data_IF_332206788049
#
_entry.id   IF_332206788049
#
_cell.length_a   1.000
_cell.length_b   1.000
_cell.length_c   1.000
_cell.angle_alpha   90.00
_cell.angle_beta   90.00
_cell.angle_gamma   90.00
#
_symmetry.space_group_name_H-M   'P 1'
#
loop_
_entity.id
_entity.type
_entity.pdbx_description
1 polymer ?
#
# COMPACT_ATOMS: atom_id res chain seq x y z
N UNK A 1 -10.00 7.16 -30.54
CA UNK A 1 -11.09 5.97 -29.67
C UNK A 1 -9.89 5.80 -28.52
N UNK A 2 -10.20 6.19 -27.73
CA UNK A 2 -9.56 6.34 -26.23
C UNK A 2 -10.13 5.17 -25.38
N UNK A 3 -9.43 3.81 -25.48
CA UNK A 3 -10.51 2.94 -24.96
C UNK A 3 -9.88 3.48 -22.85
N UNK A 4 -11.13 3.95 -22.52
CA UNK A 4 -10.48 4.22 -21.22
C UNK A 4 -10.76 2.09 -20.89
N UNK A 5 -9.73 2.19 -19.99
CA UNK A 5 -9.65 0.37 -19.46
C UNK A 5 -10.43 0.80 -18.25
N UNK A 6 -11.73 -0.24 -18.10
CA UNK A 6 -12.65 0.00 -17.36
C UNK A 6 -12.17 -0.99 -15.82
N UNK A 7 -10.41 -0.81 -15.97
CA UNK A 7 -9.80 -1.60 -14.79
C UNK A 7 -9.78 -0.62 -13.62
N UNK A 8 -9.97 -1.35 -12.58
CA UNK A 8 -9.56 -0.56 -11.45
C UNK A 8 -7.90 -0.69 -11.22
N UNK A 9 -7.64 0.70 -10.41
CA UNK A 9 -6.21 0.75 -10.38
C UNK A 9 -5.89 -0.06 -9.08
N UNK A 10 -4.68 -0.66 -9.71
CA UNK A 10 -4.09 -1.69 -8.52
C UNK A 10 -2.60 -1.15 -7.81
N UNK A 11 -1.73 -2.28 -7.15
CA UNK A 11 -0.57 -1.89 -6.33
C UNK A 11 -0.01 -2.98 -7.69
N UNK A 12 1.44 -2.55 -8.09
CA UNK A 12 2.31 -3.34 -8.59
C UNK A 12 3.44 -3.61 -7.70
N UNK A 13 4.30 -4.41 -7.20
CA UNK A 13 5.16 -4.62 -6.46
C UNK A 13 6.24 -5.78 -6.68
N UNK A 14 7.48 -5.27 -6.56
CA UNK A 14 8.57 -5.89 -7.62
C UNK A 14 9.62 -6.12 -6.27
N UNK A 15 10.15 -7.53 -6.24
CA UNK A 15 11.23 -7.58 -5.48
C UNK A 15 12.34 -7.91 -6.35
N UNK A 16 13.72 -6.74 -5.94
CA UNK A 16 14.83 -7.14 -7.06
C UNK A 16 16.17 -7.53 -6.04
N UNK A 17 16.94 -8.10 -6.26
CA UNK A 17 18.01 -8.99 -5.67
C UNK A 17 19.34 -9.07 -6.95
N UNK A 18 20.43 -9.24 -5.97
CA UNK A 18 21.41 -9.34 -6.72
C UNK A 18 22.15 -7.80 -6.73
N UNK A 19 21.80 -7.04 -6.13
CA UNK A 19 22.45 -5.69 -5.76
C UNK A 19 23.60 -5.24 -5.64
N UNK A 20 24.65 -6.55 -5.24
CA UNK A 20 25.96 -5.94 -5.50
C UNK A 20 26.44 -6.46 -6.99
N UNK A 21 25.78 -7.47 -7.62
CA UNK A 21 26.09 -8.00 -8.91
C UNK A 21 25.14 -7.55 -10.25
N UNK A 22 24.58 -8.31 -10.92
CA UNK A 22 23.54 -7.32 -12.31
C UNK A 22 22.17 -8.19 -10.86
N UNK A 23 21.43 -6.99 -11.06
CA UNK A 23 20.31 -7.06 -10.45
C UNK A 23 18.63 -7.68 -10.97
N UNK A 24 18.74 -8.38 -11.13
CA UNK A 24 17.16 -9.27 -11.09
C UNK A 24 16.19 -9.13 -10.51
N UNK A 25 14.96 -9.48 -10.96
CA UNK A 25 13.35 -9.82 -10.30
C UNK A 25 13.32 -10.58 -10.06
N UNK A 26 13.74 -10.74 -8.61
CA UNK A 26 13.02 -12.15 -7.92
C UNK A 26 12.12 -12.62 -8.12
N UNK A 27 10.57 -12.03 -7.95
CA UNK A 27 9.50 -12.05 -7.80
C UNK A 27 8.86 -10.52 -8.23
N UNK A 28 7.31 -10.89 -8.35
CA UNK A 28 6.37 -9.32 -8.86
C UNK A 28 5.35 -9.76 -8.62
N UNK A 29 4.24 -8.76 -8.56
CA UNK A 29 2.78 -8.76 -8.49
C UNK A 29 2.25 -7.78 -8.37
N UNK A 30 0.72 -8.05 -9.22
CA UNK A 30 -0.58 -7.12 -8.97
C UNK A 30 -1.67 -7.63 -8.16
N UNK A 31 -1.81 -6.01 -7.21
CA UNK A 31 -2.78 -6.67 -6.01
C UNK A 31 -3.63 -5.69 -6.51
N UNK A 32 -5.28 -7.20 -6.88
CA UNK A 32 -6.17 -6.10 -7.33
C UNK A 32 -7.28 -7.12 -6.48
N UNK A 33 -7.61 -8.00 -4.91
CA UNK A 33 -8.07 -8.78 -4.66
C UNK A 33 -9.71 -8.27 -5.31
N UNK A 34 -9.89 -7.56 -5.54
CA UNK A 34 -11.02 -6.63 -5.46
C UNK A 34 -11.50 -5.80 -6.70
N UNK A 35 -12.95 -5.12 -6.68
CA UNK A 35 -12.78 -3.68 -7.72
C UNK A 35 -12.81 -2.73 -6.96
N UNK A 36 -12.00 -2.41 -5.93
CA UNK A 36 -11.67 -1.03 -5.85
C UNK A 36 -10.67 -0.69 -5.32
N UNK A 37 -10.49 0.57 -6.08
CA UNK A 37 -9.14 1.35 -6.51
C UNK A 37 -8.11 1.55 -5.21
N UNK A 38 -7.05 1.04 -6.15
CA UNK A 38 -5.67 1.00 -5.16
C UNK A 38 -4.50 1.76 -6.02
N UNK A 39 -4.09 2.97 -4.66
CA UNK A 39 -3.14 3.87 -5.43
C UNK A 39 -2.10 4.21 -4.27
N UNK A 40 -1.11 5.03 -4.40
CA UNK A 40 0.02 5.73 -3.73
C UNK A 40 0.67 4.18 -2.95
N UNK A 41 1.57 3.29 -3.59
CA UNK A 41 1.94 2.94 -2.57
C UNK A 41 3.20 2.60 -2.25
N UNK A 42 3.41 1.96 -1.12
CA UNK A 42 5.19 2.24 -0.35
C UNK A 42 4.87 0.48 0.00
N UNK A 43 6.33 -0.17 -0.18
CA UNK A 43 6.78 -1.27 0.20
C UNK A 43 8.09 -1.20 1.23
N UNK A 44 8.05 -2.31 2.11
CA UNK A 44 9.19 -2.56 3.01
C UNK A 44 9.25 -4.06 3.31
N UNK A 45 10.29 -4.44 3.76
CA UNK A 45 10.78 -5.69 3.79
C UNK A 45 11.19 -5.87 5.16
N UNK A 46 10.88 -6.67 6.01
CA UNK A 46 11.25 -7.47 7.37
C UNK A 46 12.61 -8.25 7.02
N UNK A 47 13.40 -8.42 8.54
CA UNK A 47 14.65 -9.29 8.65
C UNK A 47 14.42 -10.42 7.95
N UNK A 48 13.35 -11.30 8.20
CA UNK A 48 12.92 -12.61 7.90
C UNK A 48 12.89 -12.91 6.43
N UNK A 49 12.61 -11.73 5.31
CA UNK A 49 12.18 -11.51 4.00
C UNK A 49 10.65 -11.15 3.75
N UNK A 50 9.71 -11.18 4.88
CA UNK A 50 8.20 -11.05 4.81
C UNK A 50 8.25 -9.32 4.05
N UNK A 51 6.93 -9.37 3.29
CA UNK A 51 7.08 -7.88 2.51
C UNK A 51 5.43 -7.55 3.36
N UNK A 52 5.86 -5.93 3.37
CA UNK A 52 4.65 -5.42 3.80
C UNK A 52 4.16 -4.69 2.83
N UNK A 53 3.07 -4.04 2.09
CA UNK A 53 2.50 -3.23 0.94
C UNK A 53 1.77 -2.39 1.26
N UNK A 54 1.65 -1.10 1.76
CA UNK A 54 0.66 0.02 2.43
C UNK A 54 0.36 0.97 1.14
N UNK A 55 -1.11 1.11 0.96
CA UNK A 55 -1.58 1.65 -0.13
C UNK A 55 -3.01 2.88 0.59
N UNK A 56 -3.28 3.93 -0.55
CA UNK A 56 -4.08 4.09 -0.10
C UNK A 56 -5.46 3.55 -0.77
N UNK A 57 -7.08 3.39 -0.93
CA UNK A 57 -7.82 2.39 -1.20
C UNK A 57 -9.48 3.20 -1.18
N UNK A 58 -10.46 2.95 -2.47
CA UNK A 58 -11.38 3.49 -2.34
C UNK A 58 -12.24 2.85 -3.41
N UNK A 59 -13.67 3.39 -3.63
CA UNK A 59 -14.41 3.10 -4.19
C UNK A 59 -15.70 4.01 -4.35
N UNK A 60 -16.70 3.85 -5.41
CA UNK A 60 -17.86 4.25 -5.03
C UNK A 60 -18.55 4.46 -3.32
N UNK A 61 -18.58 3.44 -2.90
CA UNK A 61 -18.91 3.05 -1.49
C UNK A 61 -18.07 3.37 -0.74
N UNK A 62 -16.56 3.17 -0.93
CA UNK A 62 -15.56 3.39 0.10
C UNK A 62 -15.13 4.73 0.08
N UNK A 63 -15.22 5.33 0.82
CA UNK A 63 -14.29 6.89 0.76
C UNK A 63 -12.63 6.22 1.54
N UNK A 64 -11.82 7.30 0.79
CA UNK A 64 -10.23 7.28 1.03
C UNK A 64 -9.91 6.83 1.82
N UNK A 65 -9.28 5.22 2.00
CA UNK A 65 -8.72 5.04 3.25
C UNK A 65 -7.89 4.13 2.86
N UNK A 66 -6.99 3.83 4.05
CA UNK A 66 -5.52 3.51 4.18
C UNK A 66 -5.47 2.17 4.64
N UNK A 67 -4.82 0.63 4.19
CA UNK A 67 -4.87 -0.38 4.22
C UNK A 67 -3.39 -0.88 3.52
N UNK A 68 -2.88 -2.20 3.95
CA UNK A 68 -1.87 -2.48 3.65
C UNK A 68 -1.73 -4.23 3.39
N UNK A 69 -1.43 -5.03 2.46
CA UNK A 69 -1.37 -6.70 2.59
C UNK A 69 0.48 -6.93 2.58
N UNK A 70 0.46 -8.28 3.49
CA UNK A 70 1.64 -8.59 3.63
C UNK A 70 1.98 -9.93 3.08
N UNK A 71 3.10 -10.45 2.85
CA UNK A 71 3.16 -11.65 2.44
C UNK A 71 4.41 -12.99 3.71
N UNK A 72 4.55 -13.50 3.74
CA UNK A 72 5.48 -14.14 4.21
C UNK A 72 6.52 -14.33 3.35
N UNK A 73 7.86 -14.55 3.70
CA UNK A 73 9.39 -15.11 2.61
C UNK A 73 8.63 -16.47 2.10
N UNK A 74 8.03 -17.19 2.95
CA UNK A 74 7.98 -18.55 2.53
C UNK A 74 5.98 -18.60 1.50
N UNK A 75 5.83 -17.60 1.73
CA UNK A 75 4.05 -17.65 0.89
C UNK A 75 4.88 -18.05 -0.50
N UNK A 76 3.46 -18.51 -1.67
CA UNK A 76 3.84 -18.49 -3.05
C UNK A 76 4.33 -17.42 -3.84
N UNK A 77 4.90 -17.11 -4.70
CA UNK A 77 5.86 -16.13 -5.76
C UNK A 77 4.91 -15.44 -6.07
N UNK A 78 4.89 -13.74 -6.16
CA UNK A 78 4.11 -12.93 -6.57
C UNK A 78 2.57 -12.78 -5.73
N UNK A 79 2.60 -13.41 -5.11
CA UNK A 79 0.90 -13.09 -3.98
C UNK A 79 1.20 -11.90 -3.08
N UNK A 80 0.13 -11.50 -2.51
CA UNK A 80 0.04 -10.57 -1.33
C UNK A 80 -0.91 -11.50 -0.80
N UNK A 81 -1.10 -11.25 0.77
CA UNK A 81 -2.29 -12.36 1.30
C UNK A 81 -3.30 -10.89 1.64
N UNK A 82 -4.51 -11.48 2.25
CA UNK A 82 -5.70 -10.33 2.40
C UNK A 82 -5.07 -9.06 3.00
N UNK A 83 -6.07 -7.99 2.91
CA UNK A 83 -6.11 -7.14 2.93
C UNK A 83 -6.23 -6.50 4.48
N UNK A 84 -5.62 -5.11 5.24
CA UNK A 84 -6.02 -4.89 6.45
C UNK A 84 -5.84 -3.39 6.06
N UNK A 85 -6.97 -3.31 6.84
CA UNK A 85 -7.60 -2.15 7.00
C UNK A 85 -6.56 -1.20 8.57
N UNK A 86 -6.32 -0.06 7.77
CA UNK A 86 -5.27 0.61 9.14
C UNK A 86 -6.24 2.04 9.41
N UNK A 87 -6.96 2.50 8.49
CA UNK A 87 -8.04 3.39 8.82
C UNK A 87 -8.87 3.76 7.61
N UNK A 88 -10.31 3.47 8.41
CA UNK A 88 -11.59 3.65 7.34
C UNK A 88 -11.27 5.58 7.31
N UNK A 89 -11.10 6.50 5.94
CA UNK A 89 -11.29 7.47 5.47
C UNK A 89 -13.22 8.08 5.84
N UNK A 90 -13.44 8.76 6.06
CA UNK A 90 -14.61 10.11 6.48
C UNK A 90 -15.11 10.99 5.38
N UNK A 91 -14.09 11.28 5.07
CA UNK A 91 -13.84 12.26 3.63
C UNK A 91 -13.83 11.54 2.00
N UNK A 92 -14.03 12.61 1.38
CA UNK A 92 -13.41 12.44 0.07
C UNK A 92 -13.09 13.98 -0.66
N UNK A 93 -12.23 14.14 -1.75
CA UNK A 93 -12.52 15.42 -2.23
C UNK A 93 -12.78 15.56 -3.25
N UNK A 94 -13.57 16.90 -2.81
CA UNK A 94 -15.03 17.42 -3.88
C UNK A 94 -14.45 17.63 -5.48
N UNK A 95 -15.70 17.87 -6.63
CA UNK A 95 -14.99 18.08 -7.87
C UNK A 95 -13.83 18.74 -8.05
N UNK A 96 -13.26 18.76 -9.30
CA UNK A 96 -12.58 19.64 -9.98
C UNK A 96 -11.18 19.05 -9.03
N UNK A 97 -10.90 18.56 -8.64
CA UNK A 97 -9.30 17.54 -7.83
C UNK A 97 -9.20 16.33 -8.85
N UNK A 98 -7.83 16.35 -8.87
CA UNK A 98 -7.18 15.19 -9.85
C UNK A 98 -6.33 14.87 -8.55
N UNK A 99 -5.48 15.99 -7.89
CA UNK A 99 -4.24 15.35 -7.21
C UNK A 99 -4.90 14.71 -5.84
N UNK A 100 -3.92 13.82 -5.45
CA UNK A 100 -4.24 13.00 -4.21
C UNK A 100 -3.14 12.81 -3.62
N UNK A 101 -2.94 13.61 -2.51
CA UNK A 101 -1.53 13.53 -1.52
C UNK A 101 -0.07 13.58 -2.35
N UNK A 102 0.99 13.80 -1.79
CA UNK A 102 2.10 13.35 -2.19
C UNK A 102 3.00 12.20 -1.63
N UNK A 103 2.57 11.84 -0.06
CA UNK A 103 3.14 11.19 0.82
C UNK A 103 2.84 10.08 0.79
N UNK A 104 2.80 8.74 0.23
CA UNK A 104 2.79 7.42 1.32
C UNK A 104 4.06 7.01 1.77
N UNK A 105 4.81 6.39 2.74
CA UNK A 105 5.68 5.57 3.24
C UNK A 105 5.49 4.45 3.89
N UNK A 106 6.30 3.58 4.00
CA UNK A 106 6.55 2.39 4.77
C UNK A 106 7.52 1.99 4.67
N UNK A 107 7.97 1.97 6.14
CA UNK A 107 9.42 1.97 6.42
C UNK A 107 9.47 0.80 7.78
N UNK A 108 10.37 0.11 7.69
CA UNK A 108 10.91 -0.81 9.11
C UNK A 108 11.76 0.19 10.03
N UNK A 109 11.25 -0.64 11.01
CA UNK A 109 11.93 -0.24 12.66
C UNK A 109 13.59 -0.68 12.86
N UNK A 110 14.72 0.31 12.91
CA UNK A 110 15.76 -0.43 12.52
C UNK A 110 16.25 -0.72 13.99
N UNK A 111 15.27 -1.08 14.50
CA UNK A 111 16.11 -1.53 16.20
C UNK A 111 15.47 -3.14 16.00
N UNK A 112 14.57 -3.11 15.90
CA UNK A 112 14.07 -5.00 15.60
C UNK A 112 14.07 -5.47 14.45
N UNK A 113 14.19 -4.45 13.19
CA UNK A 113 13.88 -5.24 11.70
C UNK A 113 12.56 -5.74 11.57
N UNK A 114 11.78 -5.57 12.61
CA UNK A 114 10.44 -6.46 12.59
C UNK A 114 8.99 -5.21 12.35
N UNK A 115 8.95 -4.51 13.16
CA UNK A 115 8.18 -3.01 13.14
C UNK A 115 7.88 -2.34 12.03
N UNK A 116 6.91 -1.87 11.03
CA UNK A 116 6.46 -1.79 10.58
C UNK A 116 6.04 -0.26 10.43
N UNK A 117 6.60 1.13 9.78
CA UNK A 117 6.00 2.20 10.13
C UNK A 117 5.17 2.78 8.57
N UNK A 118 3.79 2.93 8.64
CA UNK A 118 3.36 3.45 7.24
C UNK A 118 2.73 4.85 8.22
N UNK A 119 2.98 5.70 6.80
CA UNK A 119 2.34 7.16 7.12
C UNK A 119 1.50 7.34 5.62
N UNK A 120 0.58 7.46 5.67
CA UNK A 120 -0.52 7.71 4.51
C UNK A 120 -1.23 9.33 4.86
N UNK A 121 -2.11 9.66 3.28
CA UNK A 121 -2.91 10.52 3.76
C UNK A 121 -4.14 10.05 4.02
N UNK A 122 -5.19 10.80 4.13
CA UNK A 122 -6.70 10.76 4.63
C UNK A 122 -7.66 11.39 4.72
N UNK A 123 -9.03 11.75 4.25
CA UNK A 123 -9.30 12.77 4.53
C UNK A 123 -10.62 12.71 5.66
N UNK A 124 -10.67 13.48 6.70
CA UNK A 124 -11.94 13.80 7.69
C UNK A 124 -12.88 13.64 7.56
N UNK A 125 -13.34 14.91 5.85
CA UNK A 125 -14.52 15.35 5.60
C UNK A 125 -14.26 15.41 4.21
N UNK A 126 -15.51 15.40 3.44
CA UNK A 126 -15.69 15.89 2.03
C UNK A 126 -14.65 17.49 2.08
N UNK A 127 -14.28 17.29 1.13
CA UNK A 127 -13.12 18.87 1.54
C UNK A 127 -12.46 18.66 -0.34
N UNK A 128 -11.38 20.21 -0.07
CA UNK A 128 -10.90 20.93 -0.84
C UNK A 128 -9.30 20.89 -0.09
N UNK A 129 -8.66 20.42 -0.18
CA UNK A 129 -7.36 20.11 -0.02
C UNK A 129 -7.05 19.97 1.89
N UNK A 130 -8.35 19.71 2.38
CA UNK A 130 -8.35 19.32 3.30
C UNK A 130 -7.81 18.11 4.38
N UNK A 131 -6.51 17.55 3.94
CA UNK A 131 -5.59 16.06 3.79
C UNK A 131 -5.37 16.16 5.45
N UNK A 132 -5.66 14.92 5.90
CA UNK A 132 -4.77 14.48 7.10
C UNK A 132 -3.79 13.59 7.06
N UNK A 133 -2.63 13.11 8.25
CA UNK A 133 -2.01 12.14 8.29
C UNK A 133 -2.23 11.32 8.81
N UNK A 134 -2.52 9.92 9.01
CA UNK A 134 -1.99 8.76 9.89
C UNK A 134 -1.05 8.59 9.90
N UNK A 135 -0.44 7.94 11.08
CA UNK A 135 0.76 7.28 11.16
C UNK A 135 0.22 5.94 11.62
N UNK A 136 0.80 4.72 11.41
CA UNK A 136 0.27 3.38 11.54
C UNK A 136 1.42 2.73 12.28
N UNK A 137 1.49 1.98 12.92
CA UNK A 137 2.76 0.65 13.41
C UNK A 137 2.04 -1.02 13.24
N UNK A 138 2.69 -2.08 12.91
CA UNK A 138 2.38 -2.91 12.85
C UNK A 138 3.54 -3.91 12.24
N UNK A 139 3.19 -5.14 12.91
CA UNK A 139 4.54 -6.47 12.61
C UNK A 139 3.76 -7.85 11.68
N UNK A 140 4.28 -8.34 10.96
CA UNK A 140 3.67 -9.51 10.57
C UNK A 140 3.96 -10.98 11.88
N UNK A 141 3.76 -11.74 11.84
CA UNK A 141 3.30 -12.70 12.91
C UNK A 141 4.26 -13.66 12.55
N UNK A 142 5.51 -13.69 13.42
CA UNK A 142 6.39 -14.79 13.54
C UNK A 142 7.97 -13.93 13.87
N UNK A 143 7.81 -12.38 13.21
CA UNK A 143 9.03 -11.34 13.57
C UNK A 143 8.95 -11.16 14.84
N UNK A 144 10.51 -11.78 15.39
CA UNK A 144 11.30 -11.38 16.51
C UNK A 144 12.41 -11.00 16.75
#
# INVERSE_FOLDING_TARGET
SSKRNTGNSAVRWYEVRGMASTPAVYQQGSYSPDTKFRWMGSAAMDKQGNLAVGYSVSSSSTKPALAYATRLAADAAGTLGAESLILQGIGAQLANLSRWGDYTHLSIDPVDDCTFWFTGQYLKADGTFNWSTRVASFKINGCQ
#
